data_IF_303194896272
#
_entry.id   IF_303194896272
#
_cell.length_a   1.000
_cell.length_b   1.000
_cell.length_c   1.000
_cell.angle_alpha   90.00
_cell.angle_beta   90.00
_cell.angle_gamma   90.00
#
_symmetry.space_group_name_H-M   'P 1'
#
loop_
_entity.id
_entity.type
_entity.pdbx_description
1 polymer ?
#
# COMPACT_ATOMS: atom_id res chain seq x y z
N UNK A 1 -14.54 -0.50 10.04
CA UNK A 1 -12.81 -0.37 10.62
C UNK A 1 -12.22 0.29 9.15
N UNK A 2 -10.98 0.38 9.29
CA UNK A 2 -10.00 0.80 8.76
C UNK A 2 -10.51 0.40 6.98
N UNK A 3 -10.51 -1.18 6.58
CA UNK A 3 -10.64 -1.83 5.36
C UNK A 3 -12.28 -1.38 4.89
N UNK A 4 -13.59 -1.15 5.69
CA UNK A 4 -14.82 -0.65 5.29
C UNK A 4 -14.57 1.14 4.57
N UNK A 5 -13.96 2.16 5.38
CA UNK A 5 -13.28 3.06 5.16
C UNK A 5 -12.46 3.00 3.91
N UNK A 6 -11.53 2.39 3.47
CA UNK A 6 -10.87 2.17 2.14
C UNK A 6 -11.83 1.32 1.24
N UNK A 7 -12.54 0.57 1.40
CA UNK A 7 -13.75 0.32 0.54
C UNK A 7 -14.89 1.49 0.15
N UNK A 8 -15.16 2.31 0.76
CA UNK A 8 -15.94 3.00 0.63
C UNK A 8 -14.95 4.66 -0.10
N UNK A 9 -13.61 4.92 -0.10
CA UNK A 9 -13.04 5.14 -1.04
C UNK A 9 -12.80 4.86 -2.72
N UNK A 10 -13.23 5.56 -3.33
CA UNK A 10 -13.17 5.62 -4.78
C UNK A 10 -11.96 5.48 -5.52
N UNK A 11 -10.68 6.41 -4.89
CA UNK A 11 -9.49 6.93 -5.88
C UNK A 11 -8.82 5.83 -5.57
N UNK A 12 -6.98 6.23 -5.75
CA UNK A 12 -6.05 5.05 -5.59
C UNK A 12 -5.29 4.88 -4.21
N UNK A 13 -5.60 3.71 -3.52
CA UNK A 13 -5.01 3.78 -2.22
C UNK A 13 -3.51 2.82 -2.95
N UNK A 14 -2.33 3.40 -2.27
CA UNK A 14 -1.16 2.62 -2.06
C UNK A 14 -0.45 2.46 -0.79
N UNK A 15 -0.78 0.88 -0.16
CA UNK A 15 0.31 0.84 0.44
C UNK A 15 1.88 0.75 0.91
N UNK A 16 2.21 1.81 1.75
CA UNK A 16 3.72 1.48 2.09
C UNK A 16 4.26 0.94 3.35
N UNK A 17 5.43 0.38 3.02
CA UNK A 17 5.98 -0.41 4.37
C UNK A 17 7.51 0.21 3.61
N UNK A 18 8.22 0.79 5.28
CA UNK A 18 9.32 1.31 5.04
C UNK A 18 9.97 -0.11 5.17
N UNK A 19 10.04 -0.81 5.81
CA UNK A 19 10.32 -2.21 6.11
C UNK A 19 10.13 -3.39 5.06
N UNK A 20 11.01 -4.34 5.08
CA UNK A 20 10.50 -5.32 4.59
C UNK A 20 9.87 -6.68 5.55
N UNK A 21 8.45 -6.39 5.29
CA UNK A 21 7.65 -7.36 5.90
C UNK A 21 7.59 -8.54 5.65
N UNK A 22 8.26 -9.29 4.30
CA UNK A 22 8.57 -10.23 4.39
C UNK A 22 9.66 -11.21 4.75
N UNK A 23 10.63 -10.28 5.05
CA UNK A 23 11.63 -11.06 6.08
C UNK A 23 10.81 -11.03 7.60
N UNK A 24 9.90 -10.81 7.86
CA UNK A 24 9.39 -11.05 9.35
C UNK A 24 8.46 -11.95 9.47
N UNK A 25 7.95 -12.24 10.02
CA UNK A 25 6.98 -13.92 10.79
C UNK A 25 5.77 -13.47 10.05
N UNK A 26 5.31 -14.79 10.11
CA UNK A 26 4.01 -14.70 8.79
C UNK A 26 2.78 -14.32 9.11
N UNK A 27 2.51 -13.45 10.32
CA UNK A 27 1.50 -12.89 10.96
C UNK A 27 1.12 -11.69 10.29
N UNK A 28 2.25 -10.93 9.97
CA UNK A 28 2.22 -9.79 9.16
C UNK A 28 1.96 -9.62 7.81
N UNK A 29 2.11 -10.97 7.13
CA UNK A 29 1.24 -10.66 5.53
C UNK A 29 -0.05 -10.67 5.69
N UNK A 30 -0.62 -10.25 6.57
CA UNK A 30 -1.87 -9.89 6.77
C UNK A 30 -2.48 -8.85 7.08
N UNK A 31 -2.58 -7.84 6.36
CA UNK A 31 -3.08 -6.21 6.15
C UNK A 31 -3.91 -6.38 5.51
N UNK A 32 -5.28 -5.94 6.60
CA UNK A 32 -6.59 -6.00 6.12
C UNK A 32 -6.24 -4.55 5.23
N UNK A 33 -5.15 -3.43 4.75
CA UNK A 33 -5.49 -2.59 4.15
C UNK A 33 -4.78 -3.30 2.70
N UNK A 34 -3.78 -4.18 2.53
CA UNK A 34 -3.68 -4.63 1.10
C UNK A 34 -4.70 -5.55 0.57
N UNK A 35 -6.12 -5.55 0.71
CA UNK A 35 -7.32 -5.91 0.51
C UNK A 35 -7.67 -5.10 -0.45
N UNK A 36 -7.64 -3.87 -0.24
CA UNK A 36 -7.79 -3.04 -1.24
C UNK A 36 -6.81 -1.97 -1.56
N UNK A 37 -5.52 -2.24 -1.23
CA UNK A 37 -4.88 -1.28 -2.01
C UNK A 37 -4.57 -1.84 -3.56
N UNK A 38 -4.00 -1.13 -4.76
CA UNK A 38 -4.12 -0.70 -6.05
C UNK A 38 -2.59 -0.93 -6.48
N UNK A 39 -1.85 -1.06 -4.99
CA UNK A 39 0.04 -1.20 -5.01
C UNK A 39 -0.06 -1.51 -3.68
N UNK A 40 1.32 -2.03 -3.67
CA UNK A 40 1.82 -2.58 -2.58
C UNK A 40 3.43 -2.40 -2.49
N UNK A 41 3.99 -0.94 -2.14
CA UNK A 41 5.50 -0.71 -1.80
C UNK A 41 6.51 -1.27 -0.71
N UNK A 42 7.12 -2.34 -0.92
CA UNK A 42 7.58 -3.08 0.90
C UNK A 42 9.36 -3.16 1.14
N UNK A 43 10.14 -2.29 1.87
CA UNK A 43 11.50 -2.40 2.24
C UNK A 43 12.12 -1.70 1.20
N UNK A 44 11.25 -0.76 0.55
CA UNK A 44 12.25 0.68 0.12
C UNK A 44 12.98 1.73 0.77
N UNK A 45 12.81 1.73 2.39
CA UNK A 45 12.76 3.23 3.06
C UNK A 45 11.85 3.98 3.07
N UNK A 46 12.01 4.91 3.18
CA UNK A 46 11.64 6.20 2.97
C UNK A 46 11.48 6.49 1.06
N UNK A 47 12.33 5.95 0.52
CA UNK A 47 12.09 5.98 -0.74
C UNK A 47 10.47 4.94 -1.31
N UNK A 48 9.98 4.43 -0.49
CA UNK A 48 8.81 3.85 -0.71
C UNK A 48 7.72 4.63 -1.22
N UNK A 49 8.07 5.84 -0.29
CA UNK A 49 6.66 6.96 -0.14
C UNK A 49 6.99 7.52 -1.57
N UNK A 50 7.73 7.44 -2.83
CA UNK A 50 8.33 8.72 -4.01
C UNK A 50 7.60 7.62 -4.87
N UNK A 51 7.81 6.42 -4.72
CA UNK A 51 7.65 4.93 -5.88
C UNK A 51 5.82 5.39 -5.67
N UNK A 52 5.13 4.99 -4.29
CA UNK A 52 4.16 5.23 -4.00
C UNK A 52 3.62 6.11 -4.67
N UNK A 53 4.39 7.25 -4.59
CA UNK A 53 3.07 8.46 -5.06
C UNK A 53 3.31 8.58 -6.59
N UNK A 54 4.45 7.98 -7.25
CA UNK A 54 4.60 8.27 -8.68
C UNK A 54 3.45 7.41 -9.35
N UNK A 55 3.22 5.99 -8.69
CA UNK A 55 1.82 5.19 -8.91
C UNK A 55 0.34 5.78 -8.98
N UNK A 56 0.73 5.84 -7.86
CA UNK A 56 -1.09 6.90 -7.14
C UNK A 56 -1.49 8.03 -8.49
N UNK A 57 -0.13 8.72 -8.84
CA UNK A 57 -0.16 9.97 -9.84
C UNK A 57 -0.44 8.98 -11.73
N UNK A 58 0.14 7.79 -11.74
CA UNK A 58 -0.26 6.90 -12.88
C UNK A 58 -1.52 6.35 -13.02
N UNK A 59 -2.09 6.04 -11.95
CA UNK A 59 -3.10 5.42 -11.79
C UNK A 59 -4.55 6.41 -12.29
N UNK A 60 -3.99 7.27 -11.36
CA UNK A 60 -4.94 8.97 -12.05
C UNK A 60 -5.02 9.37 -13.14
N UNK A 61 -4.04 9.38 -13.82
CA UNK A 61 -3.98 9.98 -15.32
C UNK A 61 -4.47 9.08 -15.90
N UNK A 62 -4.78 7.38 -15.64
CA UNK A 62 -5.75 7.36 -16.66
C UNK A 62 -7.61 7.36 -16.79
#
# INVERSE_FOLDING_TARGET
GILDALHAFEGAVIEVHISNIHKREDFRHHSYVSLRADGIVVGCGTHGYELGLRQAAHLLSK
#
